data_IF_519498616736
#
_entry.id   IF_519498616736
#
_cell.length_a   1.000
_cell.length_b   1.000
_cell.length_c   1.000
_cell.angle_alpha   90.00
_cell.angle_beta   90.00
_cell.angle_gamma   90.00
#
_symmetry.space_group_name_H-M   'P 1'
#
loop_
_entity.id
_entity.type
_entity.pdbx_description
1 polymer ?
#
# COMPACT_ATOMS: atom_id res chain seq x y z
N UNK A 1 3.42 8.02 -13.37
CA UNK A 1 4.28 7.53 -12.90
C UNK A 1 3.23 6.28 -11.96
N UNK A 2 4.68 4.98 -11.44
CA UNK A 2 3.93 4.22 -10.67
C UNK A 2 3.91 4.56 -9.29
N UNK A 3 3.23 3.88 -8.79
CA UNK A 3 3.39 4.40 -7.37
C UNK A 3 3.41 2.84 -6.88
N UNK A 4 4.34 2.56 -5.48
CA UNK A 4 4.15 1.25 -4.90
C UNK A 4 5.31 0.46 -5.02
N UNK A 5 6.62 1.76 -4.85
CA UNK A 5 7.86 0.81 -4.79
C UNK A 5 7.67 -0.19 -3.56
N UNK A 6 6.72 -0.09 -2.53
CA UNK A 6 7.01 -0.41 -1.16
C UNK A 6 4.80 -1.05 -1.35
N UNK A 7 5.05 -1.87 -1.29
CA UNK A 7 3.28 -2.43 -1.09
C UNK A 7 2.76 -2.80 0.45
N UNK A 8 1.76 -1.77 1.30
CA UNK A 8 2.04 -2.48 2.20
C UNK A 8 0.52 -2.72 2.41
N UNK A 9 0.42 -3.89 3.20
CA UNK A 9 -0.69 -4.75 3.62
C UNK A 9 -1.34 -4.84 5.05
N UNK A 10 -2.50 -4.68 5.31
CA UNK A 10 -2.53 -5.22 6.77
C UNK A 10 -3.98 -5.69 7.15
N UNK A 11 -4.23 -6.53 8.31
CA UNK A 11 -5.36 -7.27 8.51
C UNK A 11 -6.14 -7.00 9.18
N UNK A 12 -6.31 -6.00 10.18
CA UNK A 12 -7.47 -5.67 10.66
C UNK A 12 -7.88 -4.05 10.89
N UNK A 13 -8.93 -3.85 11.05
CA UNK A 13 -8.87 -2.21 11.01
C UNK A 13 -7.83 -1.73 12.81
N UNK A 14 -7.64 -2.50 13.34
CA UNK A 14 -6.97 -1.53 14.29
C UNK A 14 -5.46 -1.49 13.98
N UNK A 15 -5.23 -2.44 13.00
CA UNK A 15 -3.63 -2.45 12.22
C UNK A 15 -3.69 -1.64 10.88
N UNK A 16 -4.66 -0.88 10.41
CA UNK A 16 -4.78 0.33 9.27
C UNK A 16 -4.31 1.31 9.81
N UNK A 17 -4.67 1.74 11.32
CA UNK A 17 -3.82 3.19 11.66
C UNK A 17 -2.11 2.79 11.88
N UNK A 18 -2.10 2.01 12.17
CA UNK A 18 -0.62 1.61 12.44
C UNK A 18 0.12 1.54 10.61
N UNK A 19 -0.35 0.92 9.76
CA UNK A 19 0.12 0.80 8.39
C UNK A 19 0.18 2.16 7.90
N UNK A 20 -0.94 2.78 8.13
CA UNK A 20 -1.33 4.61 7.35
C UNK A 20 0.23 5.09 8.03
N UNK A 21 0.27 5.22 9.60
CA UNK A 21 1.36 5.86 9.80
C UNK A 21 2.84 5.48 9.38
N UNK A 22 2.90 3.97 9.07
CA UNK A 22 4.49 3.59 8.46
C UNK A 22 4.09 4.45 7.41
N UNK A 23 3.02 4.33 6.59
CA UNK A 23 2.99 5.17 5.05
C UNK A 23 3.61 6.40 5.29
N UNK A 24 2.93 7.37 5.76
CA UNK A 24 3.62 8.51 5.97
C UNK A 24 5.13 8.78 5.95
N UNK A 25 5.25 7.95 7.16
CA UNK A 25 7.05 7.58 7.49
C UNK A 25 7.30 7.70 6.30
N UNK A 26 7.29 6.51 5.68
CA UNK A 26 8.20 6.18 4.76
C UNK A 26 7.81 7.41 3.58
N UNK A 27 6.93 7.66 3.45
CA UNK A 27 7.09 8.69 1.75
C UNK A 27 7.57 9.73 2.07
N UNK A 28 7.48 10.35 3.78
CA UNK A 28 8.07 11.65 4.28
C UNK A 28 9.46 11.22 3.84
N UNK A 29 10.48 10.19 3.60
CA UNK A 29 11.73 9.94 3.71
C UNK A 29 12.18 9.81 1.78
N UNK A 30 10.76 9.75 1.23
CA UNK A 30 11.02 9.97 -0.31
C UNK A 30 10.44 8.71 -1.34
N UNK A 31 10.31 7.95 -0.21
CA UNK A 31 9.72 7.03 -0.88
C UNK A 31 8.04 6.52 -1.55
N UNK A 32 7.82 6.12 -2.48
CA UNK A 32 6.28 5.58 -2.78
C UNK A 32 5.87 4.19 -2.51
N UNK A 33 4.70 4.30 -1.06
CA UNK A 33 3.99 3.06 -0.80
C UNK A 33 2.41 2.81 -1.60
N UNK A 34 2.17 1.48 -1.99
CA UNK A 34 0.58 1.44 -2.08
C UNK A 34 0.26 0.69 -1.13
N UNK A 35 -1.34 1.24 -0.64
CA UNK A 35 -1.84 0.88 0.60
C UNK A 35 -3.51 0.60 0.08
N UNK A 36 -4.25 -0.49 0.23
CA UNK A 36 -5.64 0.16 0.01
C UNK A 36 -6.08 0.20 1.17
N UNK A 37 -7.43 1.21 1.61
CA UNK A 37 -8.23 1.50 0.43
C UNK A 37 -7.86 2.82 -0.17
N UNK A 38 -6.23 3.39 0.22
CA UNK A 38 -6.31 4.72 -0.09
C UNK A 38 -6.14 4.67 -1.41
N UNK A 39 -5.03 3.74 -2.27
CA UNK A 39 -4.65 3.64 -3.46
C UNK A 39 -5.23 2.92 -4.12
N UNK A 40 -5.93 2.82 -3.90
CA UNK A 40 -7.45 1.77 -4.91
C UNK A 40 -8.20 2.61 -5.83
N UNK A 41 -8.13 2.27 -7.12
CA UNK A 41 -9.13 3.93 -7.77
C UNK A 41 -10.45 3.19 -7.79
N UNK A 42 -11.09 4.07 -7.50
CA UNK A 42 -12.93 4.36 -7.70
C UNK A 42 -13.28 3.44 -9.07
N UNK A 43 -13.78 2.76 -9.26
CA UNK A 43 -14.42 2.07 -10.42
C UNK A 43 -13.19 0.93 -11.06
N UNK A 44 -12.29 0.80 -9.80
CA UNK A 44 -11.55 -0.17 -10.48
C UNK A 44 -11.97 -1.77 -9.84
N UNK A 45 -11.27 -3.02 -10.18
CA UNK A 45 -11.49 -4.20 -9.37
C UNK A 45 -10.25 -4.29 -8.25
N UNK A 46 -10.77 -4.18 -6.96
CA UNK A 46 -9.81 -4.65 -6.08
C UNK A 46 -8.65 -5.24 -6.49
N UNK A 47 -9.29 -7.23 -6.86
CA UNK A 47 -8.17 -7.75 -6.85
C UNK A 47 -6.95 -7.44 -8.00
N UNK A 48 -7.49 -6.86 -9.34
CA UNK A 48 -6.43 -6.17 -10.10
C UNK A 48 -5.63 -5.64 -9.66
N UNK A 49 -5.74 -4.67 -9.14
CA UNK A 49 -5.67 -3.19 -8.51
C UNK A 49 -4.37 -4.06 -7.25
N UNK A 50 -4.76 -4.96 -6.63
CA UNK A 50 -3.71 -5.10 -5.58
C UNK A 50 -2.48 -6.04 -6.53
N UNK A 51 -3.62 -7.10 -7.74
CA UNK A 51 -2.28 -7.71 -8.05
C UNK A 51 -1.63 -6.99 -8.92
N UNK A 52 -1.25 -6.21 -9.57
CA UNK A 52 -1.02 -4.89 -9.72
C UNK A 52 0.16 -4.14 -9.03
N UNK A 53 -0.37 -4.00 -8.00
CA UNK A 53 0.47 -3.25 -6.83
C UNK A 53 2.03 -4.20 -6.52
N UNK A 54 1.45 -5.39 -6.50
CA UNK A 54 2.23 -6.39 -6.08
C UNK A 54 3.98 -6.83 -7.09
N UNK A 55 2.97 -6.63 -8.42
CA UNK A 55 3.67 -7.16 -9.35
C UNK A 55 5.12 -5.56 -9.45
N UNK A 56 4.92 -4.45 -9.44
CA UNK A 56 5.78 -3.27 -9.29
C UNK A 56 6.48 -2.94 -8.23
N UNK A 57 6.05 -3.51 -7.07
CA UNK A 57 6.48 -3.77 -5.92
C UNK A 57 7.59 -4.15 -5.75
N UNK A 58 8.78 -3.56 -5.08
CA UNK A 58 10.08 -4.18 -4.96
C UNK A 58 10.14 -4.58 -3.17
N UNK A 59 9.00 -3.84 -2.70
CA UNK A 59 9.30 -4.48 -0.61
C UNK A 59 7.86 -4.42 -0.54
N UNK A 60 7.78 -5.85 -0.15
CA UNK A 60 6.00 -5.95 0.92
C UNK A 60 6.63 -5.79 2.40
N UNK A 61 5.78 -5.25 3.18
CA UNK A 61 5.61 -5.20 4.33
C UNK A 61 4.07 -5.27 4.84
N UNK A 62 4.22 -6.60 5.40
CA UNK A 62 2.69 -6.80 6.06
C UNK A 62 2.89 -6.66 7.74
N UNK A 63 1.97 -6.62 8.09
CA UNK A 63 1.74 -5.81 9.15
C UNK A 63 0.27 -6.78 10.03
N UNK A 64 0.04 -7.49 11.12
CA UNK A 64 -0.82 -8.21 11.64
C UNK A 64 -0.59 -8.69 13.13
#
# INVERSE_FOLDING_TARGET
MARGDIFVSYCTKSDRDAAYDLVAYVESRGFECWIAPRDVQGGMEWAAEIVNAITVAKVMVLIF
#
